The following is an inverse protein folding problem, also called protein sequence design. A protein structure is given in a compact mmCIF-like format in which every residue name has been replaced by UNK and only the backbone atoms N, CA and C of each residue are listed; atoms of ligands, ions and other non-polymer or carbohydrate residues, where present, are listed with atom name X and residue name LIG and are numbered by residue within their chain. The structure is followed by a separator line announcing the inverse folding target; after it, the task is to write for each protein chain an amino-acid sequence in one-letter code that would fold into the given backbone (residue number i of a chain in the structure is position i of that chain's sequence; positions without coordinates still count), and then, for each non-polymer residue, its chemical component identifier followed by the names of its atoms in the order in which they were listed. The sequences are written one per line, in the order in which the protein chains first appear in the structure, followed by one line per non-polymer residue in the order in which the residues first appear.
data_IF_380164005376
#
_entry.id   IF_380164005376
#
_cell.length_a   1.000
_cell.length_b   1.000
_cell.length_c   1.000
_cell.angle_alpha   90.00
_cell.angle_beta   90.00
_cell.angle_gamma   90.00
#
_symmetry.space_group_name_H-M   'P 1'
#
loop_
_entity.id
_entity.type
_entity.pdbx_description
1 polymer ?
#
# COMPACT_ATOMS: atom_id res chain seq x y z
N UNK A 1 -14.66 -21.30 5.09
CA UNK A 1 -14.42 -20.18 4.92
C UNK A 1 -13.27 -20.31 4.91
N UNK A 2 -11.99 -19.90 3.83
CA UNK A 2 -10.83 -20.16 4.51
C UNK A 2 -10.38 -18.44 5.45
N UNK A 3 -10.02 -18.89 6.53
CA UNK A 3 -9.56 -18.53 7.76
C UNK A 3 -7.77 -17.22 7.40
N UNK A 4 -8.43 -16.42 6.70
CA UNK A 4 -7.15 -15.01 6.53
C UNK A 4 -6.51 -14.79 7.76
N UNK A 5 -5.58 -15.92 7.85
CA UNK A 5 -4.80 -15.82 9.21
C UNK A 5 -4.38 -14.10 9.53
N UNK A 6 -4.85 -13.65 10.01
CA UNK A 6 -3.78 -12.22 9.75
C UNK A 6 -2.83 -11.87 10.76
N UNK A 7 -2.20 -12.72 9.96
CA UNK A 7 -0.59 -12.15 11.07
C UNK A 7 -0.24 -10.87 11.33
N UNK A 8 -0.34 -10.81 12.39
CA UNK A 8 0.02 -9.18 12.52
C UNK A 8 1.08 -9.23 12.31
N UNK A 9 2.30 -8.79 11.55
CA UNK A 9 3.36 -8.48 11.08
C UNK A 9 3.95 -7.59 12.09
N UNK A 10 4.79 -8.18 12.77
CA UNK A 10 6.06 -6.96 13.71
C UNK A 10 7.33 -6.88 12.79
N UNK A 11 7.63 -5.34 12.60
CA UNK A 11 9.19 -5.86 12.16
C UNK A 11 10.39 -6.11 13.07
N UNK A 12 10.91 -7.23 13.02
CA UNK A 12 12.02 -7.65 13.83
C UNK A 12 13.16 -6.65 14.28
N UNK A 13 13.63 -5.98 13.44
CA UNK A 13 14.25 -4.95 13.96
C UNK A 13 13.85 -3.77 14.85
N UNK A 14 12.28 -3.34 15.18
CA UNK A 14 12.02 -2.72 15.93
C UNK A 14 10.61 -2.65 16.64
N UNK A 15 9.97 -3.77 16.26
CA UNK A 15 9.15 -4.45 17.21
C UNK A 15 7.92 -3.69 16.80
N UNK A 16 7.67 -2.62 15.98
CA UNK A 16 6.90 -2.32 15.37
C UNK A 16 5.85 -2.54 14.71
N UNK A 17 4.44 -2.49 14.87
CA UNK A 17 3.68 -3.17 13.95
C UNK A 17 3.93 -2.66 12.31
N UNK A 18 3.67 -3.28 11.78
CA UNK A 18 4.04 -3.34 10.03
C UNK A 18 2.89 -2.84 9.11
N UNK A 19 1.98 -1.85 9.09
CA UNK A 19 1.14 -1.58 8.20
C UNK A 19 1.22 -1.71 6.69
N UNK A 20 0.61 -3.31 6.73
CA UNK A 20 0.68 -3.47 4.92
C UNK A 20 -0.36 -2.91 4.30
N UNK A 21 -0.67 -3.39 2.91
CA UNK A 21 -1.31 -2.17 2.17
C UNK A 21 -3.09 -2.74 2.02
N UNK A 22 -2.88 -3.83 2.26
CA UNK A 22 -4.53 -4.55 2.95
C UNK A 22 -4.86 -4.26 3.99
N UNK A 23 -4.14 -3.62 4.81
CA UNK A 23 -4.77 -3.28 6.10
C UNK A 23 -5.25 -1.81 6.25
N UNK A 24 -3.64 -1.09 5.26
CA UNK A 24 -4.03 0.33 5.16
C UNK A 24 -5.46 0.54 4.37
N UNK A 25 -5.95 0.04 3.69
CA UNK A 25 -6.96 0.10 2.77
C UNK A 25 -8.33 -0.39 3.60
N UNK A 26 -8.08 -0.90 4.15
CA UNK A 26 -9.33 -1.21 5.36
C UNK A 26 -9.67 0.09 6.13
N UNK A 27 -8.48 0.55 6.51
CA UNK A 27 -8.57 1.53 7.62
C UNK A 27 -8.97 3.02 6.94
N UNK A 28 -8.16 3.11 5.49
CA UNK A 28 -8.55 4.26 4.47
C UNK A 28 -10.28 3.71 4.53
N UNK A 29 -11.08 2.58 4.19
CA UNK A 29 -12.25 2.44 3.65
C UNK A 29 -13.37 2.83 4.68
N UNK A 30 -12.84 2.71 6.13
CA UNK A 30 -13.69 3.19 7.26
C UNK A 30 -13.79 4.81 7.55
N UNK A 31 -12.95 5.90 6.44
CA UNK A 31 -12.85 6.92 6.72
C UNK A 31 -13.43 7.11 5.11
N UNK A 32 -14.24 6.75 4.27
CA UNK A 32 -14.75 6.69 2.95
C UNK A 32 -13.48 6.85 2.12
N UNK A 33 -12.19 6.62 2.09
CA UNK A 33 -11.40 7.21 1.08
C UNK A 33 -11.09 5.79 0.54
N UNK A 34 -11.28 6.18 -0.53
CA UNK A 34 -10.36 5.16 -1.88
C UNK A 34 -9.90 5.50 -2.41
N UNK A 35 -9.03 4.78 -3.73
CA UNK A 35 -7.79 4.70 -4.33
C UNK A 35 -8.66 5.26 -6.11
N UNK A 36 -8.32 6.15 -6.20
CA UNK A 36 -8.33 6.15 -8.16
C UNK A 36 -7.67 5.25 -8.61
N UNK A 37 -9.23 4.65 -10.09
CA UNK A 37 -8.24 3.63 -10.78
C UNK A 37 -7.10 4.44 -11.06
N UNK A 38 -6.34 4.99 -11.73
CA UNK A 38 -5.10 5.22 -11.76
C UNK A 38 -3.88 5.20 -10.66
N UNK A 39 -4.42 5.59 -9.59
CA UNK A 39 -3.72 5.30 -8.67
C UNK A 39 -3.31 3.72 -8.10
N UNK A 40 -4.87 3.02 -8.29
CA UNK A 40 -4.84 1.76 -8.42
C UNK A 40 -3.83 0.71 -9.13
N UNK A 41 -3.80 1.29 -10.11
CA UNK A 41 -3.19 0.40 -11.06
C UNK A 41 -1.58 0.70 -11.28
N UNK A 42 -1.14 1.89 -10.41
CA UNK A 42 0.22 2.44 -10.72
C UNK A 42 0.77 1.40 -9.63
N UNK A 43 0.00 1.36 -8.47
CA UNK A 43 0.56 0.65 -7.26
C UNK A 43 0.58 -1.03 -7.16
N UNK A 44 -0.55 -1.67 -8.63
CA UNK A 44 -0.39 -3.25 -8.86
C UNK A 44 0.58 -3.26 -9.64
N UNK A 45 0.77 -2.23 -10.72
CA UNK A 45 2.34 -2.48 -11.49
C UNK A 45 3.61 -2.62 -10.41
N UNK A 46 4.01 -1.54 -9.55
CA UNK A 46 4.61 -1.78 -8.60
C UNK A 46 4.82 -2.81 -8.09
N UNK A 47 4.00 -3.15 -7.40
CA UNK A 47 3.81 -4.53 -6.99
C UNK A 47 4.57 -5.81 -8.01
N UNK A 48 3.74 -6.10 -8.92
CA UNK A 48 4.82 -6.92 -10.41
C UNK A 48 5.55 -6.86 -10.62
N UNK A 49 6.40 -5.36 -10.43
CA UNK A 49 7.70 -5.38 -10.87
C UNK A 49 8.58 -5.33 -9.90
N UNK A 50 8.19 -6.08 -8.52
CA UNK A 50 9.02 -6.39 -7.47
C UNK A 50 9.51 -5.22 -6.89
N UNK A 51 9.36 -4.05 -7.01
CA UNK A 51 9.50 -2.81 -6.45
C UNK A 51 9.65 -2.47 -4.92
N UNK A 52 10.62 -1.68 -3.93
CA UNK A 52 10.31 -1.75 -2.83
C UNK A 52 9.34 -0.34 -2.41
N UNK A 53 8.82 -0.46 -0.94
CA UNK A 53 8.27 0.35 -0.76
C UNK A 53 8.07 1.89 -1.18
N UNK A 54 9.78 2.30 -1.10
CA UNK A 54 10.37 3.55 -1.57
C UNK A 54 10.37 3.90 -2.89
N UNK A 55 10.53 2.99 -3.83
CA UNK A 55 10.12 3.10 -5.25
C UNK A 55 9.22 3.50 -5.40
N UNK A 56 7.68 2.55 -5.29
CA UNK A 56 6.80 2.72 -4.91
C UNK A 56 6.17 4.20 -4.60
N UNK A 57 6.72 4.18 -3.15
CA UNK A 57 6.73 5.98 -3.46
C UNK A 57 7.29 7.40 -3.92
N UNK A 58 8.61 6.86 -4.34
CA UNK A 58 8.91 7.73 -5.54
C UNK A 58 8.00 8.07 -6.58
N UNK A 59 7.03 6.38 -7.49
CA UNK A 59 6.44 6.79 -8.41
C UNK A 59 5.11 7.42 -7.77
N UNK A 60 4.15 7.36 -6.89
CA UNK A 60 2.98 8.26 -6.56
C UNK A 60 3.56 9.42 -6.38
N UNK A 61 4.96 9.69 -6.42
CA UNK A 61 5.13 11.59 -5.93
C UNK A 61 5.15 11.99 -7.43
N UNK A 62 6.00 11.05 -8.33
CA UNK A 62 6.06 12.01 -9.43
C UNK A 62 4.72 11.78 -10.33
N UNK A 63 4.14 10.78 -10.40
CA UNK A 63 2.74 10.73 -10.95
C UNK A 63 1.86 12.15 -10.86
N UNK A 64 2.15 12.10 -8.85
CA UNK A 64 1.50 13.55 -8.50
C UNK A 64 1.96 14.92 -8.93
N UNK A 65 3.32 14.68 -9.49
CA UNK A 65 4.22 16.35 -9.42
C UNK A 65 3.59 16.10 -11.31
N UNK A 66 3.33 14.91 -12.37
CA UNK A 66 3.16 15.24 -13.45
C UNK A 66 1.25 15.91 -13.85
N UNK A 67 0.85 16.17 -12.16
CA UNK A 67 -1.07 16.65 -12.39
C UNK A 67 -0.90 17.94 -12.21
N UNK A 68 0.73 18.53 -12.31
CA UNK A 68 0.66 19.75 -12.01
C UNK A 68 1.03 20.80 -13.36
#
# INVERSE_FOLDING_TARGET
MKSLNSRIIRSAKTGQFVLTSVRGEKISAVEGMKLSPRMGEILSQGVRRGLSGDERRSLIKEEIRKKK
#
